data_IF_625158499904
#
_entry.id   IF_625158499904
#
_cell.length_a   1.000
_cell.length_b   1.000
_cell.length_c   1.000
_cell.angle_alpha   90.00
_cell.angle_beta   90.00
_cell.angle_gamma   90.00
#
_symmetry.space_group_name_H-M   'P 1'
#
loop_
_entity.id
_entity.type
_entity.pdbx_description
1 polymer ?
#
# COMPACT_ATOMS: atom_id res chain seq x y z
N UNK A 1 -26.27 -4.45 -14.41
CA UNK A 1 -25.36 -3.21 -13.05
C UNK A 1 -23.95 -4.14 -13.36
N UNK A 2 -22.57 -3.09 -13.84
CA UNK A 2 -21.53 -3.53 -14.13
C UNK A 2 -21.01 -3.61 -12.40
N UNK A 3 -20.55 -4.28 -11.29
CA UNK A 3 -20.47 -4.37 -10.18
C UNK A 3 -18.95 -3.46 -10.37
N UNK A 4 -19.31 -2.50 -8.87
CA UNK A 4 -18.03 -1.22 -9.05
C UNK A 4 -16.66 -1.67 -8.70
N UNK A 5 -15.75 -1.90 -9.16
CA UNK A 5 -14.23 -2.23 -9.61
C UNK A 5 -13.52 -1.58 -8.19
N UNK A 6 -13.65 -2.76 -7.08
CA UNK A 6 -12.87 -2.62 -5.67
C UNK A 6 -11.43 -3.11 -5.83
N UNK A 7 -10.81 -2.33 -5.31
CA UNK A 7 -8.85 -2.64 -4.85
C UNK A 7 -8.80 -2.59 -3.43
N UNK A 8 -7.78 -3.58 -2.81
CA UNK A 8 -6.76 -3.29 -2.03
C UNK A 8 -5.47 -2.11 -2.29
N UNK A 9 -5.70 -1.31 -1.43
CA UNK A 9 -4.47 -0.18 -1.99
C UNK A 9 -3.02 -0.71 -0.50
N UNK A 10 -2.05 -1.14 -0.97
CA UNK A 10 -1.17 -1.69 -0.25
C UNK A 10 0.01 -0.83 -0.25
N UNK A 11 0.71 -0.64 0.77
CA UNK A 11 1.83 0.23 0.91
C UNK A 11 3.26 -0.62 0.73
N UNK A 12 4.13 -0.41 0.23
CA UNK A 12 5.08 -1.28 -0.50
C UNK A 12 5.78 -1.50 1.23
N UNK A 13 7.04 -0.93 1.26
CA UNK A 13 7.82 -1.17 2.76
C UNK A 13 6.95 -1.23 4.58
N UNK A 14 7.16 -2.21 4.73
CA UNK A 14 6.70 -2.74 6.08
C UNK A 14 4.98 -3.56 5.54
N UNK A 15 4.73 -3.79 4.55
CA UNK A 15 3.31 -4.58 4.04
C UNK A 15 4.30 -5.30 3.37
N UNK A 16 4.37 -4.93 1.64
CA UNK A 16 4.67 -6.02 0.90
C UNK A 16 6.23 -6.44 1.37
N UNK A 17 7.16 -6.01 1.45
CA UNK A 17 8.60 -6.11 1.94
C UNK A 17 8.56 -5.71 3.20
N UNK A 18 9.84 -6.27 3.82
CA UNK A 18 10.51 -5.60 5.40
C UNK A 18 11.25 -4.33 5.16
N UNK A 19 10.28 -2.90 5.78
CA UNK A 19 11.21 -1.83 5.67
C UNK A 19 12.58 -1.78 6.12
N UNK A 20 13.46 -2.21 5.64
CA UNK A 20 14.78 -2.03 5.87
C UNK A 20 15.54 -0.03 5.64
N UNK A 21 14.85 0.56 5.48
CA UNK A 21 14.86 2.22 5.48
C UNK A 21 15.52 2.45 4.11
N UNK A 22 14.10 2.70 3.04
CA UNK A 22 14.88 3.33 1.86
C UNK A 22 15.35 2.25 0.62
N UNK A 23 14.47 1.15 0.63
CA UNK A 23 14.96 -0.38 -0.51
C UNK A 23 14.94 0.04 -1.33
N UNK A 24 16.03 0.07 -2.24
CA UNK A 24 15.71 0.73 -3.55
C UNK A 24 16.25 -0.54 -4.50
N UNK A 25 16.76 -1.40 -4.39
CA UNK A 25 17.68 -2.52 -4.87
C UNK A 25 17.09 -3.67 -4.80
N UNK A 26 16.73 -4.62 -5.96
CA UNK A 26 16.54 -5.94 -6.25
C UNK A 26 17.05 -6.97 -4.39
N UNK A 27 18.23 -6.69 -4.48
CA UNK A 27 18.97 -7.39 -3.47
C UNK A 27 18.91 -7.19 -2.08
N UNK A 28 18.30 -6.02 -1.63
CA UNK A 28 17.78 -5.31 -0.32
C UNK A 28 16.75 -5.62 -0.15
N UNK A 29 15.66 -5.81 -1.56
CA UNK A 29 13.88 -6.45 -0.79
C UNK A 29 14.29 -7.81 -0.77
N UNK A 30 13.43 -8.37 0.58
CA UNK A 30 12.75 -8.74 1.39
C UNK A 30 11.26 -9.14 1.38
N UNK A 31 10.74 -9.98 0.70
CA UNK A 31 9.54 -10.06 1.02
C UNK A 31 8.83 -10.60 2.19
N UNK A 32 7.86 -9.60 2.60
CA UNK A 32 6.95 -10.34 4.54
C UNK A 32 6.73 -11.55 4.08
N UNK A 33 6.69 -12.09 5.13
CA UNK A 33 6.36 -13.60 4.96
C UNK A 33 5.07 -14.11 4.90
N UNK A 34 4.50 -15.13 3.96
CA UNK A 34 3.17 -15.11 3.87
C UNK A 34 2.43 -14.11 2.52
N UNK A 35 3.05 -13.14 2.09
CA UNK A 35 2.82 -12.02 0.94
C UNK A 35 2.40 -12.74 -0.24
N UNK A 36 2.74 -13.36 -0.65
CA UNK A 36 2.95 -14.01 -2.59
C UNK A 36 1.46 -14.84 -1.86
N UNK A 37 1.11 -15.78 -0.48
CA UNK A 37 -0.30 -16.61 -0.73
C UNK A 37 -1.40 -15.56 -0.70
N UNK A 38 -1.23 -14.23 0.30
CA UNK A 38 -2.03 -13.53 0.74
C UNK A 38 -2.27 -12.67 -0.45
N UNK A 39 -1.68 -11.93 -1.81
CA UNK A 39 -2.03 -11.50 -2.64
C UNK A 39 -2.83 -12.81 -3.95
N UNK A 40 -2.07 -14.04 -4.29
CA UNK A 40 -3.28 -14.90 -4.71
C UNK A 40 -4.66 -14.83 -3.95
N UNK A 41 -4.81 -14.78 -3.17
CA UNK A 41 -6.31 -15.25 -2.46
C UNK A 41 -6.87 -13.96 -2.89
N UNK A 42 -6.25 -12.85 -2.86
CA UNK A 42 -7.15 -11.64 -2.71
C UNK A 42 -7.22 -11.77 -4.22
N UNK A 43 -6.65 -12.00 -5.33
CA UNK A 43 -6.32 -11.94 -6.45
C UNK A 43 -7.77 -13.16 -7.16
N UNK A 44 -7.47 -13.96 -6.11
CA UNK A 44 -8.82 -14.87 -6.91
C UNK A 44 -10.25 -14.77 -6.29
N UNK A 45 -10.33 -13.62 -5.13
CA UNK A 45 -11.63 -13.13 -4.81
C UNK A 45 -12.00 -11.76 -5.53
N UNK A 46 -11.34 -11.59 -6.61
CA UNK A 46 -11.58 -10.77 -7.58
C UNK A 46 -11.24 -9.10 -7.15
N UNK A 47 -10.09 -8.96 -6.33
CA UNK A 47 -10.02 -7.69 -5.77
C UNK A 47 -8.81 -7.07 -6.97
N UNK A 48 -8.52 -6.11 -7.25
CA UNK A 48 -7.59 -5.79 -8.04
C UNK A 48 -6.12 -5.00 -7.00
N UNK A 49 -5.06 -5.12 -7.35
CA UNK A 49 -4.48 -5.01 -6.18
C UNK A 49 -3.21 -4.10 -6.80
N UNK A 50 -3.20 -2.82 -5.86
CA UNK A 50 -2.52 -1.39 -6.11
C UNK A 50 -1.54 -1.01 -5.12
N UNK A 51 -0.37 -0.76 -5.75
CA UNK A 51 0.71 -0.45 -4.57
C UNK A 51 0.35 1.23 -4.70
N UNK A 52 0.50 1.58 -3.12
CA UNK A 52 0.24 3.03 -3.08
C UNK A 52 1.68 2.99 -2.04
N UNK A 53 3.14 3.95 -2.52
CA UNK A 53 3.86 3.99 -1.56
C UNK A 53 4.33 5.72 -1.41
N UNK A 54 5.13 5.83 -0.66
CA UNK A 54 6.13 7.68 -0.04
C UNK A 54 7.41 6.63 -0.24
N UNK A 55 8.15 7.26 -1.44
CA UNK A 55 9.39 7.50 -2.08
C UNK A 55 10.04 8.13 -2.11
N UNK A 56 10.45 8.93 -0.48
CA UNK A 56 10.95 9.94 -0.57
C UNK A 56 12.73 9.59 0.01
N UNK A 57 13.20 8.08 -0.66
CA UNK A 57 14.72 8.33 -0.85
C UNK A 57 14.90 9.25 -2.18
N UNK A 58 14.16 9.09 -2.98
CA UNK A 58 14.71 10.24 -4.63
C UNK A 58 14.44 11.72 -4.33
N UNK A 59 13.84 11.99 -3.35
CA UNK A 59 13.98 13.61 -2.80
C UNK A 59 14.99 13.91 -1.59
N UNK A 60 15.75 12.95 -1.10
CA UNK A 60 16.22 12.63 0.09
C UNK A 60 18.10 12.71 -0.95
N UNK A 61 17.94 12.03 -1.99
CA UNK A 61 18.87 11.81 -3.16
C UNK A 61 19.78 10.35 -2.63
N UNK A 62 19.10 9.39 -1.89
CA UNK A 62 19.78 8.53 -1.65
C UNK A 62 19.52 7.35 -3.12
N UNK A 63 18.71 7.61 -3.54
CA UNK A 63 18.72 6.95 -5.09
C UNK A 63 17.76 7.54 -5.78
N UNK A 64 18.13 7.24 -7.30
CA UNK A 64 17.06 8.28 -8.35
C UNK A 64 15.71 7.39 -8.69
N UNK A 65 15.08 8.58 -10.04
CA UNK A 65 13.97 7.71 -10.62
C UNK A 65 14.59 6.29 -11.08
N UNK A 66 15.37 6.02 -11.87
CA UNK A 66 15.66 5.03 -12.44
C UNK A 66 16.07 3.79 -11.48
N UNK A 67 16.81 3.87 -10.58
CA UNK A 67 16.60 2.92 -9.65
C UNK A 67 14.90 2.44 -9.21
N UNK A 68 14.18 3.10 -8.66
CA UNK A 68 13.42 2.82 -8.08
C UNK A 68 12.31 2.10 -9.71
N UNK A 69 12.61 2.71 -10.51
CA UNK A 69 11.82 1.95 -11.97
C UNK A 69 12.40 0.51 -11.84
N UNK A 70 13.66 0.53 -11.67
CA UNK A 70 14.18 -0.76 -11.63
C UNK A 70 13.55 -1.68 -11.10
N UNK A 71 13.72 -1.46 -9.53
CA UNK A 71 13.09 -1.85 -8.87
C UNK A 71 11.81 -2.47 -8.50
N UNK A 72 11.08 -1.92 -9.05
CA UNK A 72 9.41 -1.71 -9.84
C UNK A 72 9.06 -2.61 -10.69
N UNK A 73 10.08 -2.96 -11.76
CA UNK A 73 9.81 -3.70 -12.66
C UNK A 73 10.71 -5.04 -12.06
N UNK A 74 11.37 -5.06 -11.92
CA UNK A 74 12.01 -6.51 -10.59
C UNK A 74 10.65 -6.99 -10.34
N UNK A 75 10.21 -6.17 -9.57
CA UNK A 75 8.99 -6.41 -8.18
C UNK A 75 7.54 -7.02 -9.01
N UNK A 76 7.49 -6.62 -10.23
CA UNK A 76 6.29 -7.19 -11.27
C UNK A 76 7.12 -8.15 -11.41
N UNK A 77 8.35 -8.31 -11.92
CA UNK A 77 8.61 -9.44 -12.52
C UNK A 77 8.29 -11.47 -11.57
N UNK A 78 9.05 -10.62 -10.29
CA UNK A 78 8.91 -11.81 -9.45
C UNK A 78 7.77 -12.13 -8.89
N UNK A 79 7.05 -11.05 -8.98
CA UNK A 79 5.45 -11.52 -8.50
C UNK A 79 4.75 -12.45 -9.86
N UNK A 80 5.01 -11.84 -10.81
CA UNK A 80 4.64 -12.80 -12.20
C UNK A 80 5.05 -13.99 -11.81
N UNK A 81 6.53 -14.60 -11.55
CA UNK A 81 6.74 -15.92 -11.10
C UNK A 81 6.01 -16.50 -9.92
N UNK A 82 5.60 -15.92 -9.15
CA UNK A 82 4.58 -16.35 -8.15
C UNK A 82 2.79 -16.55 -8.80
N UNK A 83 2.35 -15.99 -9.91
CA UNK A 83 1.21 -16.10 -10.18
C UNK A 83 0.80 -14.74 -10.11
N UNK A 84 1.18 -14.25 -9.46
CA UNK A 84 0.69 -12.67 -8.78
C UNK A 84 0.96 -11.53 -9.89
N UNK A 85 -0.20 -10.87 -10.50
CA UNK A 85 -0.29 -9.34 -10.99
C UNK A 85 -0.44 -8.36 -10.22
N UNK A 86 0.07 -7.24 -9.92
CA UNK A 86 -0.51 -6.20 -9.90
C UNK A 86 -1.31 -5.04 -10.11
N UNK A 87 -2.29 -4.46 -10.68
CA UNK A 87 -3.10 -3.93 -11.40
C UNK A 87 -2.93 -2.26 -11.98
N UNK A 88 -1.69 -1.47 -10.30
CA UNK A 88 -1.30 -0.25 -10.90
C UNK A 88 0.07 -0.44 -9.62
N UNK A 89 0.92 0.13 -9.65
CA UNK A 89 1.99 0.99 -8.81
C UNK A 89 2.13 2.64 -8.70
N UNK A 90 1.63 3.15 -7.73
CA UNK A 90 1.96 4.64 -7.77
C UNK A 90 2.81 5.32 -6.34
N UNK A 91 3.58 6.21 -6.69
CA UNK A 91 4.20 6.25 -5.37
C UNK A 91 4.42 8.03 -5.95
N UNK A 92 5.09 8.54 -4.54
CA UNK A 92 5.19 9.88 -4.23
C UNK A 92 6.53 10.29 -4.12
N UNK A 93 7.31 10.67 -4.98
CA UNK A 93 8.79 11.12 -5.02
C UNK A 93 9.49 12.04 -3.80
N UNK A 94 7.90 13.47 -3.76
CA UNK A 94 8.25 14.40 -3.06
C UNK A 94 8.52 14.24 -1.86
N UNK A 95 9.25 15.32 -0.99
CA UNK A 95 9.21 15.71 0.09
C UNK A 95 9.21 16.99 0.51
N UNK A 96 8.62 17.77 1.31
CA UNK A 96 8.71 19.16 1.58
C UNK A 96 9.72 19.58 1.88
N UNK A 97 10.84 19.48 2.97
CA UNK A 97 12.16 19.77 3.40
C UNK A 97 13.15 18.76 2.35
N UNK A 98 13.10 18.61 1.27
CA UNK A 98 13.70 18.12 0.76
C UNK A 98 15.49 18.52 0.68
N UNK A 99 16.48 18.02 0.53
CA UNK A 99 17.95 18.64 0.55
C UNK A 99 17.86 18.81 -1.73
N UNK A 100 16.55 17.90 -2.43
CA UNK A 100 17.16 17.87 -4.12
C UNK A 100 15.55 18.87 -4.24
N UNK A 101 16.28 20.33 -4.73
CA UNK A 101 14.76 21.48 -4.92
C UNK A 101 13.94 20.74 -6.15
N UNK A 102 14.35 19.57 -7.36
CA UNK A 102 13.97 19.31 -8.06
C UNK A 102 11.92 18.38 -7.29
N UNK A 103 12.32 18.00 -5.52
CA UNK A 103 11.51 17.26 -5.29
C UNK A 103 10.94 17.60 -3.70
N UNK A 104 10.99 19.19 -3.42
CA UNK A 104 11.15 19.71 -2.62
C UNK A 104 9.72 20.50 -2.56
N UNK A 105 8.73 19.85 -2.49
CA UNK A 105 7.27 20.30 -2.40
C UNK A 105 6.53 19.85 -1.36
N UNK A 106 5.59 20.44 -1.27
CA UNK A 106 4.08 19.71 -0.76
C UNK A 106 3.60 19.31 -1.90
N UNK A 107 2.66 18.27 -1.73
CA UNK A 107 2.04 17.90 -2.74
C UNK A 107 0.74 16.95 -2.07
N UNK A 108 -0.51 16.63 -3.30
CA UNK A 108 -1.36 15.71 -2.88
C UNK A 108 -1.46 14.22 -2.67
N UNK A 109 -0.23 13.72 -3.43
CA UNK A 109 0.24 12.50 -3.58
C UNK A 109 1.14 11.59 -2.29
N UNK A 110 1.57 12.48 -1.79
CA UNK A 110 2.39 11.91 -0.39
C UNK A 110 1.36 11.93 0.70
N UNK A 111 1.33 10.26 1.28
CA UNK A 111 0.49 10.32 2.22
C UNK A 111 0.98 10.60 3.15
N UNK A 112 0.14 11.37 4.50
CA UNK A 112 -1.55 11.09 4.79
C UNK A 112 -2.03 11.64 3.64
N UNK A 113 -2.01 12.65 2.46
CA UNK A 113 -2.60 13.27 1.30
C UNK A 113 -3.47 12.21 0.81
N UNK A 114 -4.56 12.12 -0.07
CA UNK A 114 -4.90 11.00 -0.55
C UNK A 114 -4.80 10.96 -1.90
N UNK A 115 -4.05 11.86 -2.59
CA UNK A 115 -4.07 11.62 -4.29
C UNK A 115 -3.85 10.79 -5.02
N UNK A 116 -2.45 9.65 -4.57
CA UNK A 116 -1.79 8.34 -5.13
C UNK A 116 -3.41 7.67 -5.06
N UNK A 117 -4.06 7.41 -3.86
CA UNK A 117 -5.73 6.50 -4.46
C UNK A 117 -6.39 7.07 -5.06
N UNK A 118 -6.82 8.46 -5.13
CA UNK A 118 -7.47 8.76 -6.00
C UNK A 118 -7.17 9.03 -7.57
N UNK A 119 -6.18 9.25 -7.48
CA UNK A 119 -5.61 8.54 -8.88
C UNK A 119 -5.70 7.45 -9.49
N UNK A 120 -5.14 6.39 -8.60
CA UNK A 120 -5.42 5.50 -9.06
C UNK A 120 -6.97 4.36 -9.26
N UNK A 121 -7.70 5.30 -8.64
CA UNK A 121 -9.16 5.13 -8.45
C UNK A 121 -9.92 5.62 -10.22
N UNK A 122 -9.49 6.83 -10.40
CA UNK A 122 -9.76 7.35 -11.57
C UNK A 122 -8.60 6.68 -13.08
N UNK A 123 -7.93 6.38 -12.81
CA UNK A 123 -7.11 5.61 -14.16
C UNK A 123 -7.23 3.94 -13.76
N UNK A 124 -7.82 3.24 -12.85
CA UNK A 124 -8.72 1.36 -12.91
C UNK A 124 -9.92 1.80 -12.87
N UNK A 125 -11.03 2.55 -12.87
CA UNK A 125 -12.11 2.71 -12.60
C UNK A 125 -13.00 2.09 -11.61
N UNK A 126 -12.23 2.27 -10.32
CA UNK A 126 -12.62 2.10 -9.04
C UNK A 126 -13.19 2.57 -8.10
N UNK A 127 -14.07 1.67 -7.47
CA UNK A 127 -15.07 2.33 -6.24
C UNK A 127 -14.14 2.96 -5.18
N UNK A 128 -14.09 3.67 -4.66
CA UNK A 128 -13.23 4.14 -3.19
C UNK A 128 -13.91 3.58 -2.28
N UNK A 129 -15.41 3.89 -2.22
CA UNK A 129 -16.04 3.21 -0.95
C UNK A 129 -16.38 1.29 -0.93
N UNK A 130 -15.70 0.69 -1.77
CA UNK A 130 -15.73 -0.70 -2.15
C UNK A 130 -13.91 -0.94 -2.11
N UNK A 131 -13.27 -0.42 -2.03
CA UNK A 131 -11.99 -0.64 -1.66
C UNK A 131 -11.37 -0.56 -0.11
N UNK A 132 -9.90 -0.74 -0.14
CA UNK A 132 -9.70 -0.89 1.44
C UNK A 132 -7.87 -0.55 1.15
N UNK A 133 -7.61 0.13 2.13
CA UNK A 133 -5.74 0.37 2.67
C UNK A 133 -5.54 -0.49 3.27
N UNK A 134 -4.08 -1.19 3.20
CA UNK A 134 -3.43 -1.42 3.70
C UNK A 134 -2.00 -1.19 3.79
N UNK A 135 -1.49 -0.70 5.64
CA UNK A 135 -0.31 -0.03 5.78
C UNK A 135 0.03 -0.07 7.29
N UNK A 136 1.16 -0.26 7.45
CA UNK A 136 1.76 0.18 8.96
C UNK A 136 2.16 1.27 9.47
N UNK A 137 1.73 2.31 9.09
CA UNK A 137 1.96 3.56 9.15
C UNK A 137 0.72 4.56 9.80
N UNK A 138 0.52 5.44 9.99
CA UNK A 138 -0.53 6.25 10.65
C UNK A 138 -0.78 7.31 9.21
N UNK A 139 0.00 7.31 8.54
CA UNK A 139 -0.44 8.51 7.73
C UNK A 139 -1.20 7.42 6.26
N UNK A 140 -1.11 5.84 6.08
CA UNK A 140 -1.45 4.88 5.03
C UNK A 140 -3.57 5.24 5.98
N UNK A 141 -3.22 5.12 6.95
CA UNK A 141 -5.10 5.22 7.73
C UNK A 141 -5.08 6.12 7.46
N UNK A 142 -4.72 7.37 7.80
CA UNK A 142 -4.90 8.88 6.76
C UNK A 142 -5.45 8.86 5.70
N UNK A 143 -4.56 8.38 4.63
CA UNK A 143 -4.53 8.83 3.22
C UNK A 143 -5.81 7.48 3.03
N UNK A 144 -5.76 6.35 3.32
CA UNK A 144 -6.74 5.87 2.96
C UNK A 144 -8.73 6.19 3.68
N UNK A 145 -8.49 7.36 5.20
CA UNK A 145 -9.42 7.57 5.18
C UNK A 145 -10.12 8.88 4.03
N UNK A 146 -9.02 9.86 4.41
CA UNK A 146 -9.05 11.11 3.19
C UNK A 146 -9.50 10.78 2.09
N UNK A 147 -9.28 9.75 1.62
CA UNK A 147 -9.85 8.89 0.12
C UNK A 147 -11.20 8.33 0.13
N UNK A 148 -11.83 8.20 1.39
CA UNK A 148 -13.55 7.42 1.37
C UNK A 148 -13.44 6.17 0.98
N UNK A 149 -12.37 5.63 1.45
CA UNK A 149 -12.12 4.02 1.48
C UNK A 149 -13.02 2.98 2.63
N UNK A 150 -13.96 1.96 1.89
CA UNK A 150 -14.34 1.28 3.12
C UNK A 150 -13.79 0.72 4.20
N UNK A 151 -12.22 0.48 4.13
CA UNK A 151 -12.11 0.03 5.48
C UNK A 151 -10.11 0.15 5.26
N UNK A 152 -9.81 0.37 6.79
CA UNK A 152 -8.07 1.00 6.76
C UNK A 152 -7.97 -0.33 7.54
N UNK A 153 -6.64 -1.21 7.18
CA UNK A 153 -5.91 -2.36 7.89
C UNK A 153 -4.71 -1.91 8.25
N UNK A 154 -4.52 -2.15 9.62
CA UNK A 154 -3.12 -1.25 9.78
C UNK A 154 -2.30 -3.08 9.75
N UNK A 155 -1.21 -2.98 9.78
CA UNK A 155 -0.13 -4.02 9.62
C UNK A 155 0.77 -3.21 10.63
N UNK A 156 1.07 -4.00 12.11
CA UNK A 156 1.84 -3.42 13.24
C UNK A 156 2.24 -4.71 13.73
N UNK A 157 3.86 -5.10 13.63
CA UNK A 157 4.67 -5.89 14.30
C UNK A 157 4.43 -6.14 15.75
N UNK A 158 4.03 -6.82 16.77
CA UNK A 158 3.66 -7.87 18.05
C UNK A 158 4.18 -6.72 18.87
N UNK A 159 5.45 -6.06 18.86
CA UNK A 159 5.96 -5.24 19.20
C UNK A 159 5.71 -3.70 19.61
N UNK A 160 5.16 -3.39 18.31
CA UNK A 160 4.49 -1.97 18.34
C UNK A 160 3.37 -1.84 19.17
N UNK A 161 3.15 -1.97 20.48
CA UNK A 161 2.52 -1.46 21.43
C UNK A 161 1.30 -0.52 20.68
N UNK A 162 -0.08 -1.16 20.97
CA UNK A 162 -0.94 -0.39 20.07
C UNK A 162 -0.84 1.19 20.81
N UNK A 163 -0.38 1.97 20.65
CA UNK A 163 -0.18 3.19 20.82
C UNK A 163 -1.37 3.91 21.20
N UNK A 164 -1.98 4.02 22.71
CA UNK A 164 -2.92 4.57 23.10
C UNK A 164 -3.29 6.01 23.30
N UNK A 165 -2.17 6.72 22.03
CA UNK A 165 -2.08 8.07 21.54
C UNK A 165 -3.13 8.17 20.95
N UNK A 166 -3.94 9.25 21.32
CA UNK A 166 -5.12 9.86 20.83
C UNK A 166 -5.16 10.74 19.52
N UNK A 167 -4.03 10.10 19.37
CA UNK A 167 -3.27 11.04 17.63
C UNK A 167 -3.36 10.11 16.82
N UNK A 168 -3.24 8.37 16.83
CA UNK A 168 -2.99 7.70 16.03
C UNK A 168 -4.48 7.14 15.33
N UNK A 169 -4.86 7.50 13.98
CA UNK A 169 -5.70 7.13 13.35
C UNK A 169 -6.45 5.98 13.57
N UNK A 170 -7.65 5.28 13.73
CA UNK A 170 -8.27 4.13 14.23
C UNK A 170 -8.47 3.47 12.89
N UNK A 171 -7.71 2.17 13.12
CA UNK A 171 -7.97 1.16 11.65
C UNK A 171 -9.20 0.36 12.34
N UNK A 172 -10.20 -0.19 11.08
CA UNK A 172 -10.88 -1.09 10.82
C UNK A 172 -10.51 -2.44 11.84
N UNK A 173 -8.83 -2.92 11.32
CA UNK A 173 -8.44 -4.18 11.49
C UNK A 173 -6.94 -3.88 11.70
N UNK A 174 -6.32 -4.61 12.80
CA UNK A 174 -4.95 -4.41 13.08
C UNK A 174 -4.51 -5.71 13.27
N UNK A 175 -3.48 -6.21 12.72
CA UNK A 175 -2.92 -7.33 12.51
C UNK A 175 -1.60 -7.32 12.66
N UNK A 176 -1.03 -9.01 12.38
CA UNK A 176 0.50 -8.54 12.30
C UNK A 176 1.51 -9.10 10.90
N UNK A 177 0.47 -9.52 9.77
CA UNK A 177 1.09 -9.49 8.48
C UNK A 177 -0.13 -9.13 7.73
N UNK A 178 0.16 -9.09 6.32
CA UNK A 178 -1.14 -9.01 4.95
C UNK A 178 -1.58 -10.31 5.04
N UNK A 179 -1.17 -11.65 5.45
CA UNK A 179 -1.91 -12.78 5.20
C UNK A 179 -2.98 -13.02 6.15
N UNK A 180 -3.19 -11.72 7.58
CA UNK A 180 -4.09 -11.94 8.27
C UNK A 180 -4.50 -10.80 8.17
N UNK A 181 -4.52 -10.10 7.63
CA UNK A 181 -5.45 -8.82 6.86
C UNK A 181 -6.27 -9.52 5.77
N UNK A 182 -5.73 -9.85 5.29
CA UNK A 182 -6.46 -10.51 4.20
C UNK A 182 -7.41 -11.69 4.20
N UNK A 183 -7.23 -12.65 5.18
CA UNK A 183 -8.04 -13.39 6.26
C UNK A 183 -9.15 -13.02 6.56
N UNK A 184 -8.82 -11.73 7.29
CA UNK A 184 -9.76 -11.20 8.09
C UNK A 184 -10.64 -10.07 7.08
N UNK A 185 -10.42 -9.88 5.56
CA UNK A 185 -11.16 -9.34 4.89
C UNK A 185 -12.55 -10.55 3.81
N UNK A 186 -11.77 -11.34 3.79
CA UNK A 186 -12.31 -12.34 2.99
C UNK A 186 -13.44 -12.45 3.76
N UNK A 187 -13.16 -13.21 5.13
CA UNK A 187 -14.39 -13.48 6.03
C UNK A 187 -15.15 -12.96 6.75
N UNK A 188 -15.49 -11.62 6.25
CA UNK A 188 -15.80 -10.96 6.33
C UNK A 188 -16.61 -10.07 5.20
N UNK A 189 -16.45 -10.42 4.03
CA UNK A 189 -16.78 -10.46 2.74
C UNK A 189 -18.25 -11.66 2.48
N UNK A 190 -17.91 -12.65 3.31
CA UNK A 190 -18.99 -13.96 2.89
C UNK A 190 -20.20 -13.11 4.09
N UNK A 191 -19.48 -13.29 5.36
CA UNK A 191 -20.88 -12.56 6.31
C UNK A 191 -22.47 -11.33 5.55
N UNK A 192 -21.29 -10.26 4.23
CA UNK A 192 -22.11 -9.31 3.96
C UNK A 192 -22.76 -10.08 2.72
N UNK A 193 -22.43 -11.33 2.18
CA UNK A 193 -23.39 -12.06 1.32
C UNK A 193 -24.33 -12.78 1.37
N UNK A 194 -24.32 -13.33 2.78
CA UNK A 194 -24.74 -14.21 3.02
C UNK A 194 -26.57 -13.35 3.92
#
# INVERSE_FOLDING_TARGET
>A
MTTARRAIFLDRDGVLNQDRGHVSRPEDFEWMPGVMHALRALKRAGWALVVTTNQSGIARGLYGPAEYENLTAWMHSDLARHGVTLDGVYHCPHLPDAPLAAWRRQCDCRKPAPGMLRRAARDLDLDLSACVMVGDKPSDMLAGRAAGVAACIRIADGMARVSHDFTDPPADFTCSSLAEGARWLLAHEEQRHA
#
